data_IF_139678399791
#
_entry.id   IF_139678399791
#
_cell.length_a   1.000
_cell.length_b   1.000
_cell.length_c   1.000
_cell.angle_alpha   90.00
_cell.angle_beta   90.00
_cell.angle_gamma   90.00
#
_symmetry.space_group_name_H-M   'P 1'
#
loop_
_entity.id
_entity.type
_entity.pdbx_description
1 polymer ?
#
# COMPACT_ATOMS: atom_id res chain seq x y z
N UNK A 1 18.89 -10.44 -17.81
CA UNK A 1 18.43 -11.30 -17.05
C UNK A 1 18.76 -10.64 -14.96
N UNK A 2 17.71 -10.04 -15.22
CA UNK A 2 18.46 -9.46 -13.60
C UNK A 2 18.30 -10.23 -12.64
N UNK A 3 18.90 -10.43 -11.81
CA UNK A 3 18.93 -11.41 -10.64
C UNK A 3 18.68 -10.76 -9.54
N UNK A 4 17.43 -10.92 -9.43
CA UNK A 4 17.03 -9.76 -8.25
C UNK A 4 17.63 -10.76 -6.39
N UNK A 5 18.22 -9.75 -5.91
CA UNK A 5 19.21 -10.07 -4.74
C UNK A 5 18.27 -11.12 -4.04
N UNK A 6 17.76 -12.28 -3.65
CA UNK A 6 17.16 -12.70 -2.46
C UNK A 6 16.91 -11.77 -0.97
N UNK A 7 17.71 -11.38 -0.49
CA UNK A 7 17.59 -10.38 0.51
C UNK A 7 16.36 -9.55 0.54
N UNK A 8 17.19 -8.83 -0.86
CA UNK A 8 15.91 -7.62 -1.45
C UNK A 8 14.82 -7.97 -1.51
N UNK A 9 14.50 -9.45 -2.19
CA UNK A 9 13.13 -10.09 -2.28
C UNK A 9 12.40 -9.97 -1.43
N UNK A 10 13.08 -10.97 -0.08
CA UNK A 10 12.68 -10.88 1.06
C UNK A 10 12.12 -9.52 1.91
N UNK A 11 13.17 -8.69 1.88
CA UNK A 11 12.45 -7.16 2.67
C UNK A 11 11.47 -6.58 1.16
N UNK A 12 11.10 -6.74 0.32
CA UNK A 12 10.17 -6.58 -0.55
C UNK A 12 8.86 -6.62 -0.17
N UNK A 13 8.79 -8.13 -0.08
CA UNK A 13 7.89 -8.87 0.43
C UNK A 13 7.12 -8.47 1.68
N UNK A 14 7.77 -8.44 3.14
CA UNK A 14 7.71 -7.76 3.98
C UNK A 14 7.40 -6.47 4.44
N UNK A 15 7.56 -5.23 3.07
CA UNK A 15 7.23 -4.38 3.09
C UNK A 15 5.83 -4.11 2.90
N UNK A 16 5.54 -4.85 1.37
CA UNK A 16 4.48 -4.70 0.92
C UNK A 16 2.77 -5.55 1.62
N UNK A 17 3.97 -6.37 2.90
CA UNK A 17 3.22 -7.17 3.66
C UNK A 17 2.53 -6.29 4.49
N UNK A 18 3.71 -5.69 5.19
CA UNK A 18 2.86 -4.48 6.08
C UNK A 18 2.02 -3.64 5.41
N UNK A 19 2.49 -2.35 4.56
CA UNK A 19 1.98 -2.16 3.50
C UNK A 19 -0.24 -2.41 3.33
N UNK A 20 0.05 -3.73 3.39
CA UNK A 20 -1.21 -4.20 3.15
C UNK A 20 -1.92 -4.47 4.68
N UNK A 21 -1.27 -4.39 5.95
CA UNK A 21 -2.40 -4.15 6.95
C UNK A 21 -2.83 -2.60 7.26
N UNK A 22 -2.12 -1.94 6.39
CA UNK A 22 -3.47 -0.16 6.01
C UNK A 22 -4.23 -0.47 5.61
N UNK A 23 -5.28 -0.20 6.02
CA UNK A 23 -6.37 -0.27 5.64
C UNK A 23 -6.88 0.95 4.63
N UNK A 24 -7.96 0.88 3.81
CA UNK A 24 -8.78 1.97 3.03
C UNK A 24 -9.77 2.35 4.51
N UNK A 25 -9.62 3.82 4.31
CA UNK A 25 -10.97 4.35 5.21
C UNK A 25 -12.12 3.86 4.76
N UNK A 26 -12.51 4.51 3.53
CA UNK A 26 -13.54 4.79 2.88
C UNK A 26 -13.91 3.21 3.12
N UNK A 27 -13.46 2.34 2.86
CA UNK A 27 -13.89 0.80 2.41
C UNK A 27 -14.12 0.66 4.35
N UNK A 28 -13.51 0.71 5.49
CA UNK A 28 -13.94 0.29 6.75
C UNK A 28 -15.16 1.22 7.29
N UNK A 29 -15.42 2.39 6.53
CA UNK A 29 -16.16 3.31 6.98
C UNK A 29 -18.06 1.82 6.76
N UNK A 30 -17.51 1.43 5.59
CA UNK A 30 -18.44 0.83 4.65
C UNK A 30 -18.40 -0.85 5.77
N UNK A 31 -17.75 -1.26 6.67
CA UNK A 31 -17.14 -2.15 7.23
C UNK A 31 -16.33 -3.18 6.42
N UNK A 32 -15.41 -2.84 5.68
CA UNK A 32 -14.44 -3.68 4.73
C UNK A 32 -13.32 -3.60 4.66
N UNK A 33 -12.18 -4.71 5.11
CA UNK A 33 -11.00 -4.42 5.50
C UNK A 33 -10.28 -4.64 3.88
N UNK A 34 -10.06 -3.58 3.22
CA UNK A 34 -8.84 -4.42 1.98
C UNK A 34 -7.73 -3.18 2.35
N UNK A 35 -6.37 -3.82 2.40
CA UNK A 35 -5.40 -3.60 2.21
C UNK A 35 -5.08 -2.20 1.41
N UNK A 36 -4.23 -1.44 1.48
CA UNK A 36 -3.68 -0.83 0.23
C UNK A 36 -2.59 -0.99 -0.81
N UNK A 37 -2.36 -2.29 -0.40
CA UNK A 37 -2.14 -3.17 -1.71
C UNK A 37 -2.90 -4.04 -2.48
N UNK A 38 -3.68 -4.96 -1.62
CA UNK A 38 -5.18 -5.36 -2.48
C UNK A 38 -6.07 -4.27 -2.93
N UNK A 39 -6.04 -3.30 -2.84
CA UNK A 39 -6.62 -2.12 -3.02
C UNK A 39 -5.80 -1.60 -5.02
N UNK A 40 -4.50 -2.00 -4.61
CA UNK A 40 -3.81 -1.80 -6.10
C UNK A 40 -3.50 0.01 -6.00
N UNK A 41 -2.99 0.44 -4.71
CA UNK A 41 -2.92 1.34 -4.44
C UNK A 41 -1.41 1.97 -4.25
N UNK A 42 -0.53 1.13 -4.05
CA UNK A 42 1.09 0.75 -4.05
C UNK A 42 1.58 0.81 -5.54
N UNK A 43 1.78 1.15 -6.06
CA UNK A 43 2.41 1.06 -7.61
C UNK A 43 3.82 0.41 -7.59
N UNK A 44 4.51 1.11 -6.58
CA UNK A 44 6.04 0.29 -6.42
C UNK A 44 6.55 0.83 -4.91
N UNK A 45 7.30 -0.34 -4.67
CA UNK A 45 8.37 0.02 -3.35
C UNK A 45 9.97 -0.40 -4.12
N UNK A 46 10.28 0.55 -3.39
CA UNK A 46 12.19 0.39 -3.53
C UNK A 46 12.89 1.06 -2.13
N UNK A 47 13.72 0.16 -2.06
CA UNK A 47 14.33 0.29 -1.02
C UNK A 47 16.00 0.52 -1.35
N UNK A 48 16.30 1.38 -1.03
CA UNK A 48 18.05 1.84 -1.10
C UNK A 48 18.95 1.90 -0.22
N UNK A 49 19.95 1.77 -0.24
CA UNK A 49 20.90 2.07 0.66
C UNK A 49 21.84 3.21 0.32
N UNK A 50 21.51 4.52 0.79
CA UNK A 50 22.55 5.87 0.60
C UNK A 50 23.84 5.81 1.39
N UNK A 51 24.86 6.74 0.36
CA UNK A 51 25.92 6.68 0.57
C UNK A 51 26.54 6.86 1.67
N UNK A 52 25.56 7.63 3.04
CA UNK A 52 25.49 7.54 4.80
C UNK A 52 25.18 6.17 5.01
N UNK A 53 25.48 4.69 4.61
CA UNK A 53 25.09 3.45 4.90
C UNK A 53 23.37 4.03 5.76
N UNK A 54 22.69 4.79 5.53
CA UNK A 54 21.15 3.84 5.85
C UNK A 54 20.12 3.84 4.86
N UNK A 55 19.65 2.65 5.21
CA UNK A 55 18.60 2.09 4.18
C UNK A 55 16.86 3.15 4.34
N UNK A 56 17.00 3.59 2.76
CA UNK A 56 15.21 4.45 2.73
C UNK A 56 14.48 3.75 1.80
N UNK A 57 13.57 3.50 2.34
CA UNK A 57 12.13 3.42 1.19
C UNK A 57 11.36 4.47 0.92
N UNK A 58 11.30 4.29 -0.41
CA UNK A 58 10.21 4.81 -1.36
C UNK A 58 9.31 4.10 -1.68
N UNK A 59 7.91 4.61 -1.22
CA UNK A 59 6.52 3.82 -1.51
C UNK A 59 5.96 4.76 -2.28
N UNK A 60 5.59 4.48 -4.07
CA UNK A 60 4.92 4.76 -5.01
C UNK A 60 3.56 4.85 -4.46
N UNK A 61 2.28 5.97 -4.04
CA UNK A 61 1.35 5.64 -3.94
C UNK A 61 0.39 6.10 -4.88
N UNK A 62 -0.68 5.71 -5.20
CA UNK A 62 -1.59 6.31 -5.93
C UNK A 62 -3.43 6.37 -5.22
N UNK A 63 -4.23 7.09 -5.10
CA UNK A 63 -5.66 7.07 -4.52
C UNK A 63 -6.44 6.87 -5.64
N UNK A 64 -7.60 5.96 -5.08
CA UNK A 64 -8.52 5.72 -6.00
C UNK A 64 -9.51 6.87 -6.59
N UNK A 65 -8.97 7.85 -6.26
CA UNK A 65 -9.78 9.21 -7.10
C UNK A 65 -8.92 10.27 -6.59
N UNK A 66 -9.33 11.73 -7.55
CA UNK A 66 -8.64 12.96 -6.99
C UNK A 66 -9.19 13.19 -5.65
N UNK A 67 -8.18 14.38 -5.26
CA UNK A 67 -8.47 15.29 -3.91
C UNK A 67 -8.88 14.20 -2.55
N UNK A 68 -8.01 12.94 -2.61
CA UNK A 68 -8.09 11.78 -1.33
C UNK A 68 -7.77 12.91 -0.06
N UNK A 69 -8.76 12.64 0.65
CA UNK A 69 -8.49 13.49 2.04
C UNK A 69 -7.62 12.34 3.39
N UNK A 70 -7.25 11.11 2.82
CA UNK A 70 -6.49 10.18 3.33
C UNK A 70 -5.75 9.99 3.37
N UNK A 71 -4.58 10.66 2.33
CA UNK A 71 -3.44 10.92 2.14
C UNK A 71 -2.24 11.03 2.96
N UNK A 72 -2.72 12.23 4.29
CA UNK A 72 -1.84 11.93 5.62
C UNK A 72 -2.37 10.49 6.33
N UNK A 73 -3.34 10.28 6.76
CA UNK A 73 -3.52 8.77 7.54
C UNK A 73 -2.78 7.94 6.74
N UNK A 74 -2.62 7.64 5.43
CA UNK A 74 -1.69 6.57 4.55
C UNK A 74 -0.54 7.27 4.79
N UNK A 75 0.11 7.72 4.24
CA UNK A 75 1.63 8.10 5.23
C UNK A 75 1.96 8.27 6.68
N UNK A 76 1.00 8.34 7.53
CA UNK A 76 1.63 7.94 8.67
C UNK A 76 1.49 6.25 9.27
N UNK A 77 0.31 6.10 8.56
CA UNK A 77 -0.08 4.13 8.55
C UNK A 77 1.45 3.65 8.03
N UNK A 78 1.12 3.68 6.75
CA UNK A 78 2.41 3.05 5.88
C UNK A 78 4.15 3.01 7.22
N UNK A 79 4.39 4.36 7.44
CA UNK A 79 5.68 4.61 7.87
C UNK A 79 5.97 3.78 8.93
N UNK A 80 4.78 3.93 10.12
CA UNK A 80 4.26 2.70 11.53
C UNK A 80 4.32 1.53 11.22
N UNK A 81 3.48 0.88 10.28
CA UNK A 81 3.56 -0.64 9.75
C UNK A 81 5.17 -1.47 9.31
N UNK A 82 5.71 -0.37 8.70
CA UNK A 82 6.68 -0.47 7.98
C UNK A 82 7.90 -0.59 8.98
N UNK A 83 7.90 0.39 10.11
CA UNK A 83 9.02 0.50 11.31
C UNK A 83 8.60 -0.24 12.25
N UNK A 84 7.47 -1.17 12.19
CA UNK A 84 6.95 -2.11 13.17
C UNK A 84 7.99 -3.78 12.58
N UNK A 85 7.60 -4.01 11.14
CA UNK A 85 7.97 -5.71 10.54
C UNK A 85 9.27 -4.92 10.54
N UNK A 86 10.10 -4.17 10.00
CA UNK A 86 11.51 -3.80 9.22
C UNK A 86 12.35 -2.40 10.21
N UNK A 87 12.77 -3.42 11.07
CA UNK A 87 13.56 -2.26 11.91
C UNK A 87 14.47 -1.67 11.49
N UNK A 88 14.97 -2.54 10.55
CA UNK A 88 16.38 -2.13 9.41
C UNK A 88 16.07 -1.04 8.31
N UNK A 89 15.10 -0.34 7.99
CA UNK A 89 14.23 0.81 7.32
C UNK A 89 14.54 2.13 8.02
N UNK A 90 15.59 3.14 7.55
CA UNK A 90 15.73 3.88 8.37
C UNK A 90 15.06 5.16 8.08
N UNK A 91 14.41 5.46 7.16
CA UNK A 91 13.85 5.98 6.39
C UNK A 91 12.74 5.27 5.53
N UNK A 92 11.17 6.07 5.49
CA UNK A 92 10.29 6.08 4.62
C UNK A 92 9.38 7.40 4.03
N UNK A 93 9.30 7.12 2.73
CA UNK A 93 8.94 8.61 1.76
C UNK A 93 7.81 7.86 1.25
N UNK A 94 7.12 8.63 0.76
CA UNK A 94 5.84 8.29 0.07
C UNK A 94 5.73 9.21 -0.55
N UNK A 95 5.98 9.31 -2.18
CA UNK A 95 5.28 9.79 -3.17
C UNK A 95 3.90 9.43 -3.72
N UNK A 96 3.18 10.51 -4.41
CA UNK A 96 2.01 10.91 -4.90
C UNK A 96 1.95 10.52 -5.75
N UNK A 97 1.61 9.66 -7.43
CA UNK A 97 1.13 9.11 -8.42
C UNK A 97 0.01 10.40 -8.62
N UNK A 98 -0.25 10.06 -10.07
CA UNK A 98 -1.53 10.56 -10.19
C UNK A 98 -2.85 9.46 -9.85
N UNK A 99 -3.58 10.01 -9.37
CA UNK A 99 -5.24 9.49 -8.91
C UNK A 99 -5.79 9.11 -10.23
N UNK A 100 -5.86 9.48 -11.08
CA UNK A 100 -6.65 9.40 -12.61
C UNK A 100 -6.19 7.85 -12.85
N UNK A 101 -5.01 7.41 -12.74
CA UNK A 101 -4.65 6.45 -13.39
C UNK A 101 -5.54 4.64 -12.60
N UNK A 102 -6.55 5.08 -11.66
CA UNK A 102 -6.55 3.89 -10.42
C UNK A 102 -8.12 3.27 -11.46
N UNK A 103 -7.54 2.05 -11.37
CA UNK A 103 -9.11 1.24 -11.87
C UNK A 103 -9.24 -0.11 -11.02
N UNK A 104 -10.29 -0.76 -10.86
CA UNK A 104 -10.99 -1.92 -10.27
C UNK A 104 -9.77 -2.97 -10.59
N UNK A 105 -9.32 -2.94 -12.41
CA UNK A 105 -8.41 -3.61 -12.50
C UNK A 105 -6.83 -3.80 -11.89
N UNK A 106 -6.20 -2.92 -11.59
CA UNK A 106 -5.26 -2.58 -10.59
C UNK A 106 -5.36 -3.46 -9.19
N UNK A 107 -6.59 -4.04 -8.92
CA UNK A 107 -6.41 -4.76 -7.15
C UNK A 107 -5.92 -6.45 -7.33
N UNK A 108 -5.92 -6.85 -6.89
CA UNK A 108 -5.85 -7.97 -6.52
C UNK A 108 -7.18 -9.40 -6.43
N UNK A 109 -6.89 -10.09 -6.98
CA UNK A 109 -8.11 -11.10 -6.64
C UNK A 109 -9.02 -11.03 -5.22
N UNK A 110 -8.17 -10.79 -4.47
CA UNK A 110 -8.72 -10.80 -3.22
C UNK A 110 -8.86 -9.29 -2.64
N UNK A 111 -8.63 -8.52 -3.07
CA UNK A 111 -9.34 -7.19 -3.15
C UNK A 111 -10.52 -7.18 -3.58
N UNK A 112 -10.73 -7.68 -5.27
CA UNK A 112 -11.87 -7.61 -5.55
C UNK A 112 -13.19 -8.72 -5.19
N UNK A 113 -12.48 -9.84 -4.21
CA UNK A 113 -13.40 -10.61 -3.74
C UNK A 113 -14.04 -9.61 -2.32
N UNK A 114 -13.50 -8.81 -1.47
CA UNK A 114 -13.91 -8.42 -0.46
C UNK A 114 -14.74 -7.01 -1.24
N UNK A 115 -14.33 -6.43 -2.92
CA UNK A 115 -15.40 -5.47 -3.14
C UNK A 115 -16.51 -5.90 -3.67
N UNK A 116 -16.66 -6.94 -4.05
CA UNK A 116 -17.72 -8.09 -4.61
C UNK A 116 -18.80 -8.45 -3.32
N UNK A 117 -18.64 -8.57 -2.36
CA UNK A 117 -19.21 -9.24 -1.26
C UNK A 117 -19.98 -8.22 -0.27
N UNK A 118 -19.39 -6.83 -0.55
CA UNK A 118 -20.30 -5.60 0.29
C UNK A 118 -21.02 -5.04 -1.34
N UNK A 119 -21.17 -5.65 -2.36
CA UNK A 119 -21.65 -5.56 -3.05
C UNK A 119 -23.60 -6.21 -3.94
N UNK A 120 -22.75 -7.01 -3.32
CA UNK A 120 -24.27 -8.29 -3.31
C UNK A 120 -24.87 -8.32 -1.96
N UNK A 121 -24.42 -7.86 -0.54
CA UNK A 121 -25.24 -7.48 0.02
C UNK A 121 -26.32 -6.19 -0.12
N UNK A 122 -27.47 -6.73 -0.11
CA UNK A 122 -28.47 -5.51 -0.59
C UNK A 122 -28.04 -4.44 0.77
N UNK A 123 -28.47 -2.87 0.06
CA UNK A 123 -29.03 -1.89 1.28
C UNK A 123 -29.64 -2.29 2.06
N UNK A 124 -29.42 -2.29 3.63
CA UNK A 124 -29.85 -2.52 4.18
C UNK A 124 -30.73 -1.26 4.72
N UNK A 125 -32.12 -1.06 4.45
CA UNK A 125 -32.97 0.33 4.28
C UNK A 125 -33.47 0.62 5.76
#
# INVERSE_FOLDING_TARGET
MSGVDPAAADLRARLLSACNTVYDPCGLGVGRRVGIVDMGLVRDVRARREPDGRLRVTLDLITTGPFCMYTPFFEQSVRREIGRVAPEVDDVEVEWGDSTDWSEAMMTEHGRAVLRIGRSAAPVR
#
